data_IF_891794133421
#
_entry.id   IF_891794133421
#
_cell.length_a   1.000
_cell.length_b   1.000
_cell.length_c   1.000
_cell.angle_alpha   90.00
_cell.angle_beta   90.00
_cell.angle_gamma   90.00
#
_symmetry.space_group_name_H-M   'P 1'
#
loop_
_entity.id
_entity.type
_entity.pdbx_description
1 polymer ?
#
# COMPACT_ATOMS: atom_id res chain seq x y z
N UNK A 1 -13.93 7.31 -8.70
CA UNK A 1 -12.78 8.81 -7.92
C UNK A 1 -13.82 8.57 -7.20
N UNK A 2 -13.32 8.13 -5.85
CA UNK A 2 -13.35 8.00 -4.57
C UNK A 2 -12.75 9.31 -4.05
N UNK A 3 -14.04 10.33 -3.81
CA UNK A 3 -12.93 11.49 -3.34
C UNK A 3 -12.90 10.95 -1.29
N UNK A 4 -12.34 10.59 -1.55
CA UNK A 4 -11.67 9.98 0.28
C UNK A 4 -11.24 11.75 0.73
N UNK A 5 -10.30 12.17 0.30
CA UNK A 5 -9.82 13.23 0.81
C UNK A 5 -10.94 14.08 1.32
N UNK A 6 -11.99 14.36 0.79
CA UNK A 6 -12.72 15.37 1.09
C UNK A 6 -13.61 15.42 2.26
N UNK A 7 -13.70 14.05 3.26
CA UNK A 7 -14.12 13.55 4.56
C UNK A 7 -13.28 13.55 5.74
N UNK A 8 -12.00 13.45 5.41
CA UNK A 8 -11.11 13.54 6.47
C UNK A 8 -11.01 15.47 7.13
N UNK A 9 -11.09 15.14 8.65
CA UNK A 9 -11.18 16.37 9.08
C UNK A 9 -9.44 16.79 9.39
N UNK A 10 -8.78 17.53 9.01
CA UNK A 10 -7.71 18.03 9.33
C UNK A 10 -6.61 17.48 8.39
N UNK A 11 -6.78 16.73 7.24
CA UNK A 11 -6.03 16.37 5.82
C UNK A 11 -5.24 15.09 6.61
N UNK A 12 -5.37 14.41 7.79
CA UNK A 12 -4.74 13.39 8.32
C UNK A 12 -5.57 12.13 7.93
N UNK A 13 -4.74 10.83 7.47
CA UNK A 13 -5.54 9.79 7.30
C UNK A 13 -5.84 9.04 8.55
N UNK A 14 -6.78 9.38 9.35
CA UNK A 14 -7.05 8.40 10.88
C UNK A 14 -7.28 6.99 10.96
N UNK A 15 -7.65 6.66 9.19
CA UNK A 15 -8.24 4.70 9.39
C UNK A 15 -7.52 4.20 8.48
N UNK A 16 -7.28 3.09 8.56
CA UNK A 16 -7.21 2.42 7.43
C UNK A 16 -8.09 2.19 6.17
N UNK A 17 -7.53 2.67 5.15
CA UNK A 17 -8.32 2.44 4.35
C UNK A 17 -7.67 1.28 2.99
N UNK A 18 -8.56 0.30 2.75
CA UNK A 18 -8.24 -0.66 1.78
C UNK A 18 -9.26 -0.60 0.44
N UNK A 19 -8.97 -0.19 -0.69
CA UNK A 19 -9.88 -0.09 -1.78
C UNK A 19 -8.73 -1.16 -2.67
N UNK A 20 -10.10 -1.63 -3.81
CA UNK A 20 -9.29 -2.34 -5.18
C UNK A 20 -9.30 -1.74 -6.42
N UNK A 21 -8.34 -1.59 -6.93
CA UNK A 21 -8.62 -0.57 -8.50
C UNK A 21 -8.64 -2.12 -9.67
N UNK A 22 -8.88 -2.10 -10.64
CA UNK A 22 -8.97 -3.25 -11.35
C UNK A 22 -7.90 -2.02 -12.92
N UNK A 23 -7.16 -2.83 -12.78
CA UNK A 23 -6.62 -2.42 -14.60
C UNK A 23 -6.04 -3.67 -15.35
N UNK A 24 -6.52 -3.69 -16.44
CA UNK A 24 -6.37 -4.90 -17.48
C UNK A 24 -6.74 -6.31 -16.96
N UNK A 25 -7.76 -6.33 -16.71
CA UNK A 25 -9.02 -7.51 -15.61
C UNK A 25 -7.59 -7.89 -14.56
N UNK A 26 -6.63 -7.51 -14.13
CA UNK A 26 -6.23 -7.28 -12.99
C UNK A 26 -6.94 -6.91 -12.08
N UNK A 27 -6.69 -7.19 -10.38
CA UNK A 27 -7.03 -6.41 -9.35
C UNK A 27 -5.72 -5.87 -8.68
N UNK A 28 -5.76 -5.01 -8.10
CA UNK A 28 -4.49 -4.21 -6.96
C UNK A 28 -5.36 -3.94 -6.01
N UNK A 29 -5.13 -4.54 -4.76
CA UNK A 29 -5.82 -3.86 -3.51
C UNK A 29 -4.79 -3.24 -2.58
N UNK A 30 -4.94 -2.04 -3.02
CA UNK A 30 -4.48 -0.84 -2.38
C UNK A 30 -4.00 -0.98 -0.45
N UNK A 31 -3.51 -0.77 0.31
CA UNK A 31 -3.78 -0.44 1.89
C UNK A 31 -2.93 0.75 1.94
N UNK A 32 -3.56 1.71 2.45
CA UNK A 32 -3.18 3.24 2.51
C UNK A 32 -2.92 3.18 3.85
N UNK A 33 -1.85 3.66 4.13
CA UNK A 33 -1.04 3.79 5.82
C UNK A 33 -1.48 5.38 6.30
N UNK A 34 -1.32 5.91 7.35
CA UNK A 34 -1.37 7.04 8.05
C UNK A 34 0.12 7.28 8.46
N UNK A 35 0.69 8.51 7.67
CA UNK A 35 1.90 9.11 8.20
C UNK A 35 3.16 9.45 9.60
N UNK A 36 1.61 9.51 10.26
CA UNK A 36 2.06 9.82 11.96
C UNK A 36 3.14 8.84 12.36
N UNK A 37 3.52 9.38 12.70
CA UNK A 37 5.06 8.16 13.71
C UNK A 37 4.48 7.64 14.71
N UNK A 38 3.09 7.73 15.34
CA UNK A 38 2.39 6.84 16.14
C UNK A 38 1.68 5.47 15.58
N UNK A 39 2.20 5.30 13.92
CA UNK A 39 1.58 4.30 12.91
C UNK A 39 2.68 3.26 12.54
N UNK A 40 3.87 3.64 13.05
CA UNK A 40 5.21 3.04 13.10
C UNK A 40 5.24 1.10 13.19
N UNK A 41 4.08 0.80 14.21
CA UNK A 41 3.93 -0.49 14.22
C UNK A 41 3.36 -1.37 12.87
N UNK A 42 1.79 0.04 12.86
CA UNK A 42 1.31 -0.88 11.66
C UNK A 42 2.33 -0.90 10.34
N UNK A 43 2.56 0.33 9.70
CA UNK A 43 3.64 0.03 8.71
C UNK A 43 4.67 -1.46 8.72
N UNK A 44 5.30 -1.17 9.58
CA UNK A 44 6.11 -2.64 9.86
C UNK A 44 5.69 -3.98 9.72
N UNK A 45 4.45 -4.29 10.17
CA UNK A 45 3.41 -5.07 10.53
C UNK A 45 2.74 -5.73 8.64
N UNK A 46 2.19 -4.42 8.18
CA UNK A 46 1.83 -3.89 6.51
C UNK A 46 3.46 -4.68 5.84
N UNK A 47 4.39 -3.98 6.05
CA UNK A 47 5.31 -3.90 4.96
C UNK A 47 5.61 -5.79 4.85
N UNK A 48 5.11 -6.67 5.70
CA UNK A 48 5.36 -8.24 5.77
C UNK A 48 3.98 -8.83 5.38
N UNK A 49 2.72 -8.21 5.04
CA UNK A 49 1.62 -8.74 4.37
C UNK A 49 1.43 -8.18 3.34
N UNK A 50 2.13 -7.24 2.39
CA UNK A 50 2.24 -6.56 1.47
C UNK A 50 2.98 -7.02 0.15
N UNK A 51 2.98 -7.26 -1.10
CA UNK A 51 3.79 -7.75 -2.04
C UNK A 51 4.82 -6.73 -2.60
N UNK A 52 4.23 -5.79 -2.76
CA UNK A 52 5.19 -4.32 -3.27
C UNK A 52 4.67 -3.19 -2.67
N UNK A 53 5.29 -1.95 -2.26
CA UNK A 53 5.72 -1.22 -1.41
C UNK A 53 5.73 -0.15 -2.68
N UNK A 54 4.80 1.11 -1.83
CA UNK A 54 4.80 2.27 -3.37
C UNK A 54 5.23 3.33 -1.91
N UNK A 55 6.21 3.96 -2.28
CA UNK A 55 6.82 5.15 -1.74
C UNK A 55 6.72 6.53 -2.60
N UNK A 56 5.65 7.51 -1.91
CA UNK A 56 5.30 8.25 -2.21
C UNK A 56 6.05 9.62 -1.90
N UNK A 57 6.81 10.38 -2.77
CA UNK A 57 7.68 11.15 -2.23
C UNK A 57 7.39 12.96 -3.22
N UNK A 58 7.20 14.09 -2.77
CA UNK A 58 7.07 14.86 -3.37
C UNK A 58 8.61 15.50 -4.18
N UNK A 59 8.42 16.06 -5.54
CA UNK A 59 9.43 16.30 -6.23
C UNK A 59 10.18 17.97 -5.98
N UNK A 60 8.91 18.82 -4.96
CA UNK A 60 9.19 19.69 -4.76
C UNK A 60 9.36 19.79 -3.12
N UNK A 61 10.25 19.15 -2.46
CA UNK A 61 10.69 18.51 -0.58
C UNK A 61 12.01 18.08 -0.39
N UNK A 62 12.40 17.84 0.57
CA UNK A 62 13.71 16.72 0.82
C UNK A 62 12.64 15.68 1.13
N UNK A 63 13.77 14.33 1.14
CA UNK A 63 13.05 13.46 1.68
C UNK A 63 13.17 13.35 2.80
N UNK A 64 11.75 13.32 3.78
CA UNK A 64 11.59 13.55 5.52
C UNK A 64 12.31 12.23 6.01
N UNK A 65 12.57 12.28 7.50
CA UNK A 65 12.63 11.21 8.08
C UNK A 65 11.56 9.88 7.96
N UNK A 66 10.04 10.34 7.74
CA UNK A 66 9.05 9.19 8.05
C UNK A 66 9.08 8.47 6.52
N UNK A 67 9.61 9.15 5.72
CA UNK A 67 10.05 8.34 4.14
C UNK A 67 11.14 7.27 3.80
N UNK A 68 12.51 7.76 4.94
CA UNK A 68 13.68 6.47 5.17
C UNK A 68 13.02 5.86 6.24
N UNK A 69 12.33 5.95 7.36
CA UNK A 69 11.82 4.90 7.80
C UNK A 69 10.88 3.87 7.37
N UNK A 70 9.90 4.60 6.29
CA UNK A 70 9.32 3.53 5.37
C UNK A 70 10.32 2.56 4.26
N UNK A 71 11.24 2.84 3.61
CA UNK A 71 12.18 2.68 3.05
C UNK A 71 13.16 2.00 4.14
N UNK A 72 13.32 1.59 5.38
CA UNK A 72 13.58 0.47 6.20
C UNK A 72 12.58 -0.61 6.79
N UNK A 73 11.52 -0.43 6.30
CA UNK A 73 10.42 -1.48 6.79
C UNK A 73 10.63 -2.12 5.34
N UNK A 74 10.47 -1.34 4.14
CA UNK A 74 9.91 -2.21 3.03
C UNK A 74 11.31 -3.42 2.81
N UNK A 75 12.58 -2.50 3.00
CA UNK A 75 13.94 -3.45 3.52
C UNK A 75 13.79 -4.86 3.71
N UNK A 76 13.34 -3.98 5.37
CA UNK A 76 13.24 -5.39 6.50
C UNK A 76 12.61 -6.55 6.17
N UNK A 77 11.53 -6.50 5.11
CA UNK A 77 10.08 -6.97 4.73
C UNK A 77 10.88 -7.64 3.70
N UNK A 78 11.42 -7.27 2.80
CA UNK A 78 12.24 -8.09 1.34
C UNK A 78 11.22 -7.78 0.65
N UNK A 79 10.50 -6.70 0.80
CA UNK A 79 9.51 -6.30 -0.23
C UNK A 79 10.24 -5.75 -1.49
N UNK A 80 9.37 -5.54 -3.16
CA UNK A 80 10.23 -4.31 -3.81
C UNK A 80 9.39 -2.94 -3.51
N UNK A 81 9.97 -2.00 -3.90
CA UNK A 81 9.90 -0.55 -3.52
C UNK A 81 9.80 -0.17 -4.95
N UNK A 82 8.17 0.42 -5.42
CA UNK A 82 8.27 1.52 -6.65
C UNK A 82 8.10 2.53 -5.94
N UNK A 83 8.64 3.69 -6.69
CA UNK A 83 8.67 4.83 -6.03
C UNK A 83 7.78 6.08 -7.22
N UNK A 84 6.71 6.86 -6.56
CA UNK A 84 6.17 7.51 -6.97
C UNK A 84 6.71 9.43 -6.85
N UNK A 85 7.27 9.83 -7.83
CA UNK A 85 7.91 11.41 -7.33
C UNK A 85 6.49 11.87 -7.34
N UNK A 86 5.74 12.01 -6.65
CA UNK A 86 4.39 13.36 -7.30
C UNK A 86 4.80 15.00 -7.11
N UNK A 87 3.59 15.70 -7.22
CA UNK A 87 3.94 16.89 -7.60
C UNK A 87 4.70 17.39 -8.56
N UNK A 88 4.60 16.59 -9.60
CA UNK A 88 5.32 17.14 -11.17
C UNK A 88 4.47 18.56 -11.48
N UNK A 89 3.24 18.74 -11.14
CA UNK A 89 2.81 19.97 -11.62
C UNK A 89 3.19 21.12 -11.17
N UNK A 90 4.27 20.98 -9.96
CA UNK A 90 4.97 21.93 -9.48
C UNK A 90 6.00 23.07 -10.15
N UNK A 91 5.94 24.44 -10.23
CA UNK A 91 7.45 24.83 -10.65
C UNK A 91 8.21 24.54 -10.53
N UNK A 92 8.67 23.73 -9.10
CA UNK A 92 10.08 24.09 -8.38
C UNK A 92 10.21 22.35 -8.78
N UNK A 93 9.53 21.32 -9.27
CA UNK A 93 9.58 20.00 -9.42
C UNK A 93 10.66 19.62 -9.92
N UNK A 94 11.46 19.14 -8.78
CA UNK A 94 12.39 18.59 -9.68
C UNK A 94 12.82 16.72 -9.30
N UNK A 95 12.96 16.18 -10.26
CA UNK A 95 12.52 14.82 -10.09
C UNK A 95 13.78 13.99 -9.78
N UNK A 96 15.23 14.63 -10.71
CA UNK A 96 16.39 14.07 -10.24
C UNK A 96 17.34 13.98 -9.14
N UNK A 97 16.42 15.36 -8.50
CA UNK A 97 17.25 15.53 -7.59
C UNK A 97 16.43 14.77 -6.00
N UNK A 98 15.23 14.45 -6.15
CA UNK A 98 14.81 13.35 -5.24
C UNK A 98 15.51 11.65 -5.45
N UNK A 99 15.52 11.79 -6.85
CA UNK A 99 16.27 10.20 -7.32
C UNK A 99 18.01 10.29 -6.66
N UNK A 100 18.40 11.51 -6.51
CA UNK A 100 19.73 11.49 -5.90
C UNK A 100 19.31 11.38 -4.57
N UNK A 101 18.60 11.47 -3.70
CA UNK A 101 18.62 12.02 -2.51
C UNK A 101 18.35 10.35 -1.85
N UNK A 102 17.24 9.88 -2.74
CA UNK A 102 16.66 7.99 -2.59
C UNK A 102 18.27 7.43 -3.17
N UNK A 103 19.01 7.54 -3.62
CA UNK A 103 20.16 7.18 -4.14
C UNK A 103 21.07 6.92 -2.99
N UNK A 104 20.63 7.67 -2.12
CA UNK A 104 21.55 7.80 -0.69
C UNK A 104 21.51 6.86 0.22
N UNK A 105 19.96 6.11 0.17
CA UNK A 105 18.95 5.79 1.10
C UNK A 105 18.92 3.87 0.53
N UNK A 106 19.89 3.48 -0.53
CA UNK A 106 19.57 2.23 -1.21
C UNK A 106 18.51 2.15 -2.19
N UNK A 107 17.61 2.87 -2.33
CA UNK A 107 16.35 3.04 -3.52
C UNK A 107 17.57 3.85 -4.74
N UNK A 108 17.81 3.15 -5.62
CA UNK A 108 18.61 3.13 -6.82
C UNK A 108 18.06 2.96 -8.08
N UNK A 109 17.69 4.58 -9.01
CA UNK A 109 16.83 4.77 -10.20
C UNK A 109 17.16 3.50 -11.21
N UNK A 110 16.16 2.83 -11.94
CA UNK A 110 16.28 1.80 -12.77
C UNK A 110 16.69 2.83 -13.86
N UNK A 111 16.83 3.91 -14.51
CA UNK A 111 17.00 5.30 -15.20
C UNK A 111 18.91 4.93 -15.30
N UNK A 112 19.35 4.62 -13.89
CA UNK A 112 21.03 4.49 -14.31
C UNK A 112 21.42 3.17 -14.15
N UNK A 113 20.61 2.29 -14.07
CA UNK A 113 20.54 0.94 -14.59
C UNK A 113 20.57 -0.16 -13.19
N UNK A 114 20.08 0.36 -12.43
CA UNK A 114 19.44 -0.22 -10.63
C UNK A 114 18.15 -0.74 -10.95
N UNK A 115 17.86 -1.47 -9.76
CA UNK A 115 16.30 -2.04 -10.16
C UNK A 115 15.14 -1.09 -9.19
N UNK A 116 15.26 -0.08 -9.16
CA UNK A 116 13.86 0.59 -8.48
C UNK A 116 13.44 1.40 -9.67
N UNK A 117 11.91 1.27 -9.56
CA UNK A 117 11.11 1.94 -10.33
C UNK A 117 10.82 3.42 -10.12
N UNK A 118 11.38 4.73 -10.50
CA UNK A 118 10.87 5.44 -9.80
C UNK A 118 9.80 6.58 -11.27
N UNK A 119 8.75 6.61 -10.86
CA UNK A 119 7.91 7.58 -11.64
C UNK A 119 7.63 8.65 -11.52
N UNK A 120 7.99 9.50 -12.09
CA UNK A 120 6.84 11.39 -11.72
C UNK A 120 5.34 11.05 -12.09
N UNK A 121 4.70 11.82 -11.49
CA UNK A 121 3.47 11.43 -11.40
C UNK A 121 3.04 13.03 -10.79
N UNK A 122 1.57 13.33 -11.33
CA UNK A 122 0.87 13.94 -10.28
C UNK A 122 -0.22 14.13 -10.17
N UNK A 123 -0.81 13.40 -8.86
CA UNK A 123 -2.13 13.07 -8.43
C UNK A 123 -3.00 14.41 -8.63
N UNK A 124 -2.89 15.41 -8.30
CA UNK A 124 -3.65 16.74 -8.67
C UNK A 124 -4.03 16.77 -10.47
N UNK A 125 -3.35 16.84 -11.31
CA UNK A 125 -3.45 16.35 -12.77
C UNK A 125 -4.06 15.09 -12.97
N UNK A 126 -3.82 14.43 -12.49
CA UNK A 126 -3.69 12.97 -12.79
C UNK A 126 -2.98 12.59 -13.84
N UNK A 127 -1.86 13.06 -14.11
CA UNK A 127 -0.66 12.69 -15.26
C UNK A 127 0.18 11.91 -14.75
N UNK A 128 0.37 10.58 -15.51
CA UNK A 128 1.34 9.70 -15.26
C UNK A 128 1.09 8.66 -14.21
N UNK A 129 -0.35 9.19 -13.83
CA UNK A 129 -1.11 7.84 -12.64
C UNK A 129 -1.03 6.19 -13.53
N UNK A 130 -1.75 6.50 -14.20
CA UNK A 130 -1.96 5.02 -15.19
C UNK A 130 -0.38 4.35 -16.03
N UNK A 131 0.47 4.77 -15.77
CA UNK A 131 1.89 4.44 -16.15
C UNK A 131 2.45 3.77 -14.56
N UNK A 132 2.09 4.75 -13.54
CA UNK A 132 2.06 3.78 -12.47
C UNK A 132 1.49 2.67 -12.14
N UNK A 133 0.95 2.93 -12.25
CA UNK A 133 -0.26 1.41 -12.29
C UNK A 133 0.32 0.11 -13.33
N UNK A 134 0.71 1.09 -14.27
CA UNK A 134 1.31 -0.11 -15.16
C UNK A 134 2.29 -0.84 -14.86
N UNK A 135 3.90 -0.22 -14.34
CA UNK A 135 4.39 -0.68 -13.82
C UNK A 135 4.21 -1.16 -12.18
N UNK A 136 3.34 -1.26 -11.48
CA UNK A 136 3.25 -1.56 -10.33
C UNK A 136 2.43 -3.19 -10.73
N UNK A 137 1.86 -3.33 -12.01
CA UNK A 137 1.80 -4.84 -12.72
C UNK A 137 2.53 -5.67 -13.44
N UNK A 138 3.86 -4.67 -13.31
CA UNK A 138 4.76 -5.21 -14.36
C UNK A 138 6.14 -5.86 -12.77
N UNK A 139 5.75 -5.41 -12.11
CA UNK A 139 6.62 -5.74 -11.07
C UNK A 139 5.69 -6.53 -10.05
N UNK A 140 4.86 -6.67 -10.14
CA UNK A 140 3.81 -8.53 -9.27
C UNK A 140 4.02 -9.49 -10.34
N UNK A 141 3.91 -9.44 -11.83
CA UNK A 141 4.52 -10.08 -12.53
C UNK A 141 5.53 -10.86 -12.38
N UNK A 142 6.82 -9.73 -12.27
CA UNK A 142 8.12 -10.39 -12.13
C UNK A 142 8.27 -10.87 -10.61
N UNK A 143 7.49 -11.15 -9.48
CA UNK A 143 7.35 -11.27 -8.50
C UNK A 143 6.85 -12.87 -8.52
N UNK A 144 6.29 -13.10 -9.29
CA UNK A 144 5.57 -14.39 -10.14
C UNK A 144 4.47 -14.80 -8.49
N UNK A 145 3.56 -13.53 -8.56
CA UNK A 145 2.81 -13.77 -7.24
C UNK A 145 1.47 -14.75 -7.78
N UNK A 146 1.61 -15.82 -6.65
CA UNK A 146 0.59 -17.13 -7.09
C UNK A 146 -0.14 -17.26 -5.14
N UNK A 147 -1.82 -17.26 -5.96
CA UNK A 147 -2.06 -17.62 -4.79
C UNK A 147 -3.62 -18.99 -5.05
N UNK A 148 -3.58 -19.76 -3.92
CA UNK A 148 -4.23 -21.00 -4.21
C UNK A 148 -6.21 -20.63 -3.65
N UNK A 149 -6.86 -20.33 -4.94
CA UNK A 149 -8.13 -20.07 -4.01
C UNK A 149 -8.67 -21.17 -3.46
N UNK A 150 -8.88 -22.66 -3.76
CA UNK A 150 -9.41 -23.24 -3.29
C UNK A 150 -8.76 -24.42 -2.38
N UNK A 151 -8.38 -23.39 -1.59
CA UNK A 151 -8.23 -23.85 0.19
C UNK A 151 -8.50 -22.82 1.10
N UNK A 152 -8.86 -23.47 2.36
CA UNK A 152 -8.94 -22.58 3.53
C UNK A 152 -8.71 -21.27 3.63
N UNK A 153 -9.19 -20.04 3.51
CA UNK A 153 -8.66 -18.58 3.50
C UNK A 153 -7.27 -18.76 4.98
N UNK A 154 -6.52 -18.18 4.40
CA UNK A 154 -5.17 -17.41 5.18
C UNK A 154 -5.14 -16.01 5.33
N UNK A 155 -5.20 -15.28 6.25
CA UNK A 155 -5.30 -13.24 6.31
C UNK A 155 -4.86 -13.06 7.22
N UNK A 156 -4.58 -12.00 6.97
CA UNK A 156 -3.95 -10.61 8.08
C UNK A 156 -4.74 -9.80 8.35
N UNK A 157 -5.06 -9.91 10.10
CA UNK A 157 -5.72 -8.44 10.28
C UNK A 157 -5.67 -7.53 10.05
N UNK A 158 -5.79 -6.31 9.48
CA UNK A 158 -5.68 -4.74 9.34
C UNK A 158 -6.36 -4.37 10.42
N UNK A 159 -7.44 -3.78 10.63
CA UNK A 159 -7.87 -3.35 11.74
C UNK A 159 -9.47 -4.04 12.23
N UNK A 160 -9.65 -3.93 13.80
CA UNK A 160 -10.36 -4.46 14.49
C UNK A 160 -11.20 -3.34 14.72
N UNK A 161 -12.67 -3.32 15.22
CA UNK A 161 -13.26 -2.19 15.86
C UNK A 161 -14.96 -2.66 16.70
N UNK A 162 -15.29 -2.10 17.48
CA UNK A 162 -16.45 -2.62 18.19
C UNK A 162 -17.45 -1.49 17.37
N UNK A 163 -18.64 -2.24 16.24
CA UNK A 163 -19.64 -1.40 15.64
C UNK A 163 -20.62 -1.44 16.68
N UNK A 164 -21.43 -0.39 16.95
CA UNK A 164 -22.67 0.07 17.73
C UNK A 164 -23.65 -1.20 17.55
N UNK A 165 -23.68 -1.11 15.56
CA UNK A 165 -24.79 -1.54 15.58
C UNK A 165 -24.64 -3.42 14.94
N UNK A 166 -23.14 -3.85 14.57
CA UNK A 166 -22.48 -4.82 14.08
C UNK A 166 -21.93 -5.66 14.53
N UNK A 167 -21.30 -5.27 15.80
CA UNK A 167 -20.65 -5.95 17.01
C UNK A 167 -19.21 -5.80 16.15
N UNK A 168 -18.59 -6.66 16.64
CA UNK A 168 -16.85 -6.84 16.07
C UNK A 168 -17.10 -6.81 15.12
N UNK A 169 -16.26 -5.89 14.35
CA UNK A 169 -15.92 -5.96 12.68
C UNK A 169 -14.59 -5.95 12.43
N UNK A 170 -14.23 -6.65 11.66
CA UNK A 170 -12.65 -7.25 11.24
C UNK A 170 -12.38 -6.57 9.83
N UNK A 171 -11.15 -5.91 9.34
CA UNK A 171 -10.90 -5.73 8.29
C UNK A 171 -10.17 -6.44 8.08
N UNK A 172 -9.97 -7.36 7.20
CA UNK A 172 -9.19 -8.72 6.94
C UNK A 172 -8.46 -8.57 5.13
N UNK A 173 -7.15 -8.82 4.82
CA UNK A 173 -6.82 -9.07 3.98
C UNK A 173 -6.74 -10.60 3.86
N UNK A 174 -6.93 -11.14 2.50
CA UNK A 174 -7.20 -12.35 2.71
C UNK A 174 -5.84 -12.52 1.49
N UNK A 175 -4.84 -13.04 2.25
CA UNK A 175 -3.61 -13.56 1.27
C UNK A 175 -3.61 -15.00 0.22
N UNK A 176 -4.26 -15.70 0.85
CA UNK A 176 -4.86 -17.52 0.24
C UNK A 176 -6.01 -17.65 0.38
N UNK A 177 -6.42 -18.65 -0.37
CA UNK A 177 -7.89 -19.44 -0.22
C UNK A 177 -9.30 -18.38 -0.49
N UNK A 178 -9.82 -19.17 0.09
CA UNK A 178 -11.26 -18.31 -0.04
C UNK A 178 -12.58 -18.19 1.14
N UNK A 179 -12.61 -16.79 1.72
CA UNK A 179 -13.46 -16.50 3.04
C UNK A 179 -14.95 -16.51 1.96
N UNK A 180 -15.60 -17.45 3.34
CA UNK A 180 -16.64 -17.46 3.10
C UNK A 180 -18.05 -17.57 4.23
N UNK A 181 -18.93 -16.49 3.89
CA UNK A 181 -20.42 -16.35 5.12
C UNK A 181 -20.32 -17.82 5.70
N UNK A 182 -20.84 -17.64 7.22
CA UNK A 182 -20.51 -18.58 7.39
C UNK A 182 -19.25 -19.97 7.66
N UNK A 183 -18.21 -19.50 7.51
CA UNK A 183 -17.12 -20.44 7.98
C UNK A 183 -16.60 -19.94 9.03
N UNK A 184 -16.09 -21.04 9.59
CA UNK A 184 -15.48 -20.85 10.64
C UNK A 184 -14.09 -20.44 11.13
N UNK A 185 -14.19 -19.60 11.38
CA UNK A 185 -12.41 -18.83 11.98
C UNK A 185 -11.55 -18.92 12.69
N UNK A 186 -10.31 -19.25 12.90
CA UNK A 186 -9.35 -18.91 14.31
C UNK A 186 -8.44 -17.83 14.22
N UNK A 187 -8.33 -16.72 15.37
CA UNK A 187 -7.35 -16.15 15.14
C UNK A 187 -6.73 -16.10 16.79
N UNK A 188 -5.29 -16.57 16.37
CA UNK A 188 -4.90 -17.00 18.41
C UNK A 188 -5.48 -17.87 18.53
N UNK A 189 -6.32 -17.62 20.11
CA UNK A 189 -6.60 -17.97 21.12
C UNK A 189 -8.64 -17.91 20.97
N UNK A 190 -8.89 -17.71 19.88
CA UNK A 190 -10.22 -17.19 19.22
C UNK A 190 -10.70 -18.01 18.02
N UNK A 191 -11.87 -18.32 18.12
CA UNK A 191 -12.92 -18.86 17.26
C UNK A 191 -14.35 -18.23 17.02
N UNK A 192 -14.56 -18.03 15.54
CA UNK A 192 -15.74 -17.61 15.95
C UNK A 192 -16.50 -17.62 14.17
N UNK A 193 -17.82 -17.41 13.91
CA UNK A 193 -18.49 -17.97 12.70
C UNK A 193 -18.54 -16.41 12.00
N UNK A 194 -18.19 -16.68 10.87
CA UNK A 194 -18.38 -15.28 9.91
C UNK A 194 -19.51 -15.07 9.51
N UNK A 195 -20.45 -14.30 10.00
CA UNK A 195 -21.66 -13.96 9.72
C UNK A 195 -22.26 -13.06 8.81
N UNK A 196 -21.19 -11.85 8.15
CA UNK A 196 -21.37 -10.78 7.35
C UNK A 196 -20.10 -10.85 6.58
N UNK A 197 -19.90 -10.81 5.41
CA UNK A 197 -18.96 -10.33 4.47
C UNK A 197 -19.21 -8.73 3.73
N UNK A 198 -18.14 -8.11 3.26
CA UNK A 198 -18.17 -7.20 2.81
C UNK A 198 -17.19 -6.70 1.74
N UNK A 199 -17.04 -6.38 0.71
CA UNK A 199 -15.87 -5.74 -0.26
C UNK A 199 -16.32 -4.27 -0.21
#
# INVERSE_FOLDING_TARGET
KTKVADKEAWWITQSIWAYQVELNEKKITFLDTPWHEAFTIMRARWAKSTDIAILVVAADEWVKPQTLESINHAREAWIPVVVAINKMDKEWANPDFVKWQLAQYWLQPEDWGWDTPMIPVSAKVWTWVDDLLEIILLVAEMQELKANPNRLAVWTVIESHLDTKLWPVCTVLINTGTLKKWDSVVCKWAYWKVKVLRD
#
